data_IF_070719283947
#
_entry.id   IF_070719283947
#
_cell.length_a   1.000
_cell.length_b   1.000
_cell.length_c   1.000
_cell.angle_alpha   90.00
_cell.angle_beta   90.00
_cell.angle_gamma   90.00
#
_symmetry.space_group_name_H-M   'P 1'
#
loop_
_entity.id
_entity.type
_entity.pdbx_description
1 polymer ?
#
# COMPACT_ATOMS: atom_id res chain seq x y z
N UNK A 1 -14.37 5.79 14.43
CA UNK A 1 -13.41 5.84 14.52
C UNK A 1 -12.35 4.56 13.22
N UNK A 2 -11.38 5.73 12.39
CA UNK A 2 -10.52 5.88 11.98
C UNK A 2 -9.82 4.70 11.70
N UNK A 3 -8.96 3.20 11.19
CA UNK A 3 -8.26 2.65 11.20
C UNK A 3 -7.58 2.63 10.30
N UNK A 4 -5.97 2.61 10.38
CA UNK A 4 -5.03 2.38 9.67
C UNK A 4 -4.33 1.18 10.06
N UNK A 5 -4.37 -0.15 9.17
CA UNK A 5 -3.63 -1.54 9.05
C UNK A 5 -2.37 -0.90 8.39
N UNK A 6 -1.19 -1.23 9.07
CA UNK A 6 0.02 -1.36 8.39
C UNK A 6 0.63 -2.41 7.99
N UNK A 7 1.08 -2.85 7.00
CA UNK A 7 2.15 -4.67 6.68
C UNK A 7 3.29 -4.12 7.49
N UNK A 8 4.62 -5.06 8.00
CA UNK A 8 5.84 -5.13 8.31
C UNK A 8 5.89 -4.24 9.84
N UNK A 9 5.24 -4.71 10.97
CA UNK A 9 4.67 -3.95 12.09
C UNK A 9 6.01 -4.58 12.92
N UNK A 10 6.71 -5.03 12.60
CA UNK A 10 7.92 -5.32 13.31
C UNK A 10 9.07 -3.97 13.20
N UNK A 11 8.88 -3.89 12.02
CA UNK A 11 9.73 -2.75 11.09
C UNK A 11 8.71 -0.98 11.80
N UNK A 12 7.54 -1.05 11.85
CA UNK A 12 7.01 0.23 12.47
C UNK A 12 7.47 0.47 13.59
N UNK A 13 6.96 -0.82 14.95
CA UNK A 13 7.20 -0.62 16.01
C UNK A 13 8.66 -0.71 16.96
N UNK A 14 9.49 -0.74 15.95
CA UNK A 14 11.17 -0.34 15.77
C UNK A 14 11.84 0.66 15.46
N UNK A 15 10.42 2.03 14.59
CA UNK A 15 10.87 3.04 14.04
C UNK A 15 9.77 3.79 14.78
N UNK A 16 9.35 3.23 16.01
CA UNK A 16 8.40 4.25 16.69
C UNK A 16 6.98 4.80 15.90
N UNK A 17 6.16 3.58 15.32
CA UNK A 17 5.23 3.78 14.89
C UNK A 17 4.00 4.44 16.01
N UNK A 18 4.30 4.30 17.24
CA UNK A 18 3.26 4.79 18.29
C UNK A 18 2.89 6.57 18.24
N UNK A 19 3.84 7.38 17.48
CA UNK A 19 3.45 8.67 16.99
C UNK A 19 2.41 9.04 16.71
N UNK A 20 1.98 8.03 15.32
CA UNK A 20 0.49 8.34 14.56
C UNK A 20 -0.21 8.63 15.12
N UNK A 21 -0.67 7.69 16.44
CA UNK A 21 -1.94 8.20 17.66
C UNK A 21 -1.78 9.10 18.24
N UNK A 22 -0.66 9.88 18.67
CA UNK A 22 -0.36 10.66 18.91
C UNK A 22 -0.89 12.02 18.02
N UNK A 23 0.02 11.80 16.80
CA UNK A 23 -0.31 12.99 15.61
C UNK A 23 -1.96 13.09 15.38
N UNK A 24 -2.75 11.87 15.36
CA UNK A 24 -4.00 11.78 14.72
C UNK A 24 -4.92 11.08 15.80
N UNK A 25 -5.17 12.03 16.77
CA UNK A 25 -6.63 11.69 17.68
C UNK A 25 -7.54 10.96 17.20
N UNK A 26 -8.04 9.56 17.93
CA UNK A 26 -8.83 8.71 17.45
C UNK A 26 -8.61 7.84 15.76
N UNK A 27 -7.33 7.88 15.28
CA UNK A 27 -6.61 6.69 14.42
C UNK A 27 -6.58 5.43 15.37
N UNK A 28 -6.53 4.62 14.90
CA UNK A 28 -6.32 2.97 15.54
C UNK A 28 -5.32 2.90 14.32
N UNK A 29 -4.33 2.03 15.22
CA UNK A 29 -3.35 1.84 14.44
C UNK A 29 -3.00 0.52 14.50
N UNK A 30 -3.50 -0.85 13.48
CA UNK A 30 -3.17 -2.10 13.53
C UNK A 30 -2.27 -2.50 12.59
N UNK A 31 -0.76 -3.43 13.23
CA UNK A 31 0.02 -3.52 12.44
C UNK A 31 0.42 -4.71 12.29
N UNK A 32 0.41 -5.46 11.26
CA UNK A 32 0.66 -6.48 10.78
C UNK A 32 2.36 -7.17 10.85
N UNK A 33 2.36 -8.33 11.55
CA UNK A 33 3.97 -8.86 11.17
C UNK A 33 4.33 -9.67 10.32
N UNK A 34 4.91 -9.72 9.76
CA UNK A 34 5.33 -10.83 8.65
C UNK A 34 6.20 -11.09 8.79
N UNK A 35 6.82 -11.75 10.11
CA UNK A 35 7.83 -12.84 10.29
C UNK A 35 8.93 -12.53 9.90
N UNK A 36 10.28 -13.84 9.29
CA UNK A 36 11.12 -13.84 8.79
C UNK A 36 10.89 -13.21 7.04
N UNK A 37 11.98 -13.09 6.52
CA UNK A 37 11.92 -12.30 4.83
C UNK A 37 11.00 -13.36 3.71
N UNK A 38 11.45 -14.73 4.53
CA UNK A 38 10.38 -15.95 3.37
C UNK A 38 9.64 -15.99 3.68
N UNK A 39 8.80 -15.73 5.19
CA UNK A 39 7.26 -15.84 5.10
C UNK A 39 6.98 -14.79 5.10
N UNK A 40 7.78 -13.63 4.84
CA UNK A 40 7.18 -12.35 4.58
C UNK A 40 6.88 -12.20 2.87
N UNK A 41 7.91 -12.36 2.37
CA UNK A 41 7.53 -12.58 0.64
C UNK A 41 6.32 -13.62 0.56
N UNK A 42 6.09 -14.76 0.73
CA UNK A 42 5.31 -15.69 0.56
C UNK A 42 3.76 -14.85 1.21
N UNK A 43 3.68 -14.32 1.91
CA UNK A 43 2.56 -14.08 2.99
C UNK A 43 2.17 -12.76 2.06
N UNK A 44 3.07 -11.41 1.18
CA UNK A 44 2.58 -10.60 0.66
C UNK A 44 2.96 -10.41 -0.55
N UNK A 45 3.01 -11.80 -1.46
CA UNK A 45 2.70 -11.81 -2.72
C UNK A 45 1.70 -12.97 -3.30
N UNK A 46 0.92 -13.73 -2.45
CA UNK A 46 -0.30 -14.03 -2.77
C UNK A 46 -1.09 -13.35 -2.37
N UNK A 47 -1.86 -13.22 -3.39
CA UNK A 47 -3.19 -12.28 -3.19
C UNK A 47 -4.16 -13.17 -2.39
N UNK A 48 -4.19 -13.92 -2.83
CA UNK A 48 -5.48 -14.51 -1.97
C UNK A 48 -5.24 -14.40 -0.11
N UNK A 49 -3.74 -14.52 0.27
CA UNK A 49 -4.08 -14.48 1.57
C UNK A 49 -3.96 -13.11 2.02
N UNK A 50 -3.24 -12.39 1.72
CA UNK A 50 -3.53 -11.05 1.59
C UNK A 50 -5.14 -10.18 1.84
N UNK A 51 -5.61 -10.60 0.61
CA UNK A 51 -7.29 -10.55 1.17
C UNK A 51 -7.84 -11.36 2.66
N UNK A 52 -7.79 -12.70 2.72
CA UNK A 52 -8.14 -13.08 3.59
C UNK A 52 -7.48 -12.61 5.19
N UNK A 53 -6.13 -12.10 5.64
CA UNK A 53 -5.75 -11.76 6.77
C UNK A 53 -6.49 -10.25 6.70
N UNK A 54 -6.22 -9.21 5.55
CA UNK A 54 -7.11 -7.93 5.65
C UNK A 54 -8.64 -7.98 5.56
N UNK A 55 -9.57 -8.88 5.75
CA UNK A 55 -10.81 -9.08 5.71
C UNK A 55 -11.07 -9.71 7.00
N UNK A 56 -10.32 -10.72 7.84
CA UNK A 56 -10.50 -10.53 8.90
C UNK A 56 -10.35 -10.05 9.96
N UNK A 57 -8.63 -8.57 9.88
CA UNK A 57 -8.61 -7.47 10.45
C UNK A 57 -9.87 -6.44 10.53
N UNK A 58 -10.15 -6.52 9.26
CA UNK A 58 -11.72 -5.52 9.29
C UNK A 58 -12.55 -5.96 10.00
N UNK A 59 -13.06 -7.65 10.10
CA UNK A 59 -13.97 -8.01 10.53
C UNK A 59 -13.67 -7.59 12.22
N UNK A 60 -12.50 -7.90 12.99
CA UNK A 60 -11.95 -7.78 14.16
C UNK A 60 -12.30 -5.96 14.61
N UNK A 61 -11.87 -5.21 13.64
CA UNK A 61 -11.97 -3.75 13.96
C UNK A 61 -13.39 -3.22 14.16
N UNK A 62 -14.18 -3.34 13.38
CA UNK A 62 -15.39 -3.25 13.06
C UNK A 62 -15.52 -2.21 12.09
N UNK A 63 -16.85 -1.21 12.61
CA UNK A 63 -17.31 -0.28 11.46
C UNK A 63 -16.86 1.16 11.53
N UNK A 64 -16.12 1.70 10.63
CA UNK A 64 -15.50 2.70 10.05
C UNK A 64 -14.58 3.08 9.32
N UNK A 65 -13.87 4.37 8.45
CA UNK A 65 -13.14 4.18 7.62
C UNK A 65 -11.93 3.66 8.05
N UNK A 66 -11.55 2.72 6.61
CA UNK A 66 -10.03 2.03 6.87
C UNK A 66 -9.25 2.29 6.05
N UNK A 67 -7.92 2.49 6.25
CA UNK A 67 -6.65 2.56 5.02
C UNK A 67 -5.78 1.14 5.64
N UNK A 68 -5.25 0.77 4.35
CA UNK A 68 -4.66 0.14 4.60
C UNK A 68 -3.35 0.40 3.71
N UNK A 69 -1.89 0.06 4.23
CA UNK A 69 -0.86 0.31 4.03
C UNK A 69 0.84 -0.50 4.39
N UNK A 70 1.42 -0.78 2.93
CA UNK A 70 2.46 -1.04 2.85
C UNK A 70 3.66 -0.29 2.23
N UNK A 71 4.78 -0.83 2.36
CA UNK A 71 6.26 -0.73 1.70
C UNK A 71 6.60 -1.41 1.14
N UNK A 72 7.05 -1.30 -0.03
CA UNK A 72 7.70 -2.46 -0.92
C UNK A 72 7.45 -4.04 -1.54
N UNK A 73 7.47 -4.97 -0.70
CA UNK A 73 6.23 -6.16 -0.69
C UNK A 73 5.16 -5.64 0.18
N UNK A 74 5.28 -5.00 0.79
CA UNK A 74 3.66 -4.56 1.09
C UNK A 74 3.04 -3.91 0.10
N UNK A 75 3.63 -2.72 -0.31
CA UNK A 75 3.19 -2.01 -0.87
C UNK A 75 2.58 -2.41 -2.55
N UNK A 76 3.19 -3.70 -3.12
CA UNK A 76 2.82 -4.63 -3.81
C UNK A 76 1.52 -5.52 -3.33
N UNK A 77 1.30 -5.55 -1.93
CA UNK A 77 0.35 -6.61 -1.48
C UNK A 77 -1.01 -5.54 -0.95
N UNK A 78 -0.96 -4.35 -0.76
CA UNK A 78 -1.51 -2.88 -0.99
C UNK A 78 -2.40 -2.88 -2.84
N UNK A 79 -1.67 -3.16 -3.58
CA UNK A 79 -2.11 -2.72 -4.92
C UNK A 79 -2.69 -3.83 -4.79
N UNK A 80 -1.88 -5.36 -5.09
CA UNK A 80 -3.01 -6.13 -5.13
C UNK A 80 -4.72 -6.25 -4.50
N UNK A 81 -4.79 -5.75 -3.28
CA UNK A 81 -5.59 -5.51 -2.50
C UNK A 81 -6.31 -4.90 -3.20
N UNK A 82 -5.95 -3.65 -3.28
CA UNK A 82 -7.61 -2.33 -4.26
C UNK A 82 -7.71 -3.13 -5.27
N UNK A 83 -7.05 -4.03 -6.15
CA UNK A 83 -7.26 -4.42 -7.58
C UNK A 83 -8.43 -5.45 -7.24
N UNK A 84 -8.83 -6.20 -5.97
CA UNK A 84 -9.50 -7.03 -5.54
C UNK A 84 -10.81 -6.55 -5.38
N UNK A 85 -11.05 -5.22 -5.13
CA UNK A 85 -12.41 -4.56 -4.97
C UNK A 85 -13.00 -4.72 -3.90
N UNK A 86 -13.31 -6.22 -3.18
CA UNK A 86 -13.30 -6.63 -2.64
C UNK A 86 -13.74 -6.47 -0.88
N UNK A 87 -12.46 -5.59 -0.66
CA UNK A 87 -12.20 -5.49 1.00
C UNK A 87 -13.00 -4.08 1.08
N UNK A 88 -13.99 -4.16 2.82
CA UNK A 88 -13.73 -3.14 3.13
C UNK A 88 -13.21 -1.60 3.64
N UNK A 89 -11.85 -1.52 2.61
CA UNK A 89 -10.64 -0.46 2.90
C UNK A 89 -11.69 0.54 1.92
N UNK A 90 -11.34 1.67 2.75
CA UNK A 90 -11.43 2.72 1.64
C UNK A 90 -10.73 3.68 0.55
N UNK A 91 -9.17 3.48 1.61
CA UNK A 91 -7.51 4.15 1.42
C UNK A 91 -6.62 2.93 1.15
N UNK A 92 -6.34 2.80 0.14
CA UNK A 92 -5.00 2.18 -0.38
C UNK A 92 -3.81 3.16 -0.33
N UNK A 93 -2.46 2.53 0.28
CA UNK A 93 -1.31 3.36 0.60
C UNK A 93 -0.24 2.66 -0.25
N UNK A 94 0.41 2.67 -0.93
CA UNK A 94 1.47 1.70 -1.48
C UNK A 94 2.37 2.61 -1.59
N UNK A 95 3.71 2.23 -0.99
CA UNK A 95 5.07 2.78 -0.85
C UNK A 95 6.42 1.91 -1.48
N UNK A 96 6.84 2.45 -2.55
CA UNK A 96 7.86 1.81 -3.02
C UNK A 96 7.44 0.72 -3.16
N UNK A 97 6.34 0.07 -4.12
CA UNK A 97 5.77 -1.30 -4.36
C UNK A 97 6.88 -1.97 -5.10
N UNK A 98 7.03 -3.33 -4.94
CA UNK A 98 7.82 -4.21 -5.69
C UNK A 98 7.27 -4.82 -6.78
N UNK A 99 6.64 -3.58 -8.09
CA UNK A 99 5.94 -3.74 -9.22
C UNK A 99 6.76 -4.78 -10.12
N UNK A 100 8.09 -5.26 -9.81
CA UNK A 100 9.29 -5.91 -10.52
C UNK A 100 8.42 -7.21 -9.94
N UNK A 101 7.97 -7.95 -9.23
CA UNK A 101 7.50 -9.17 -8.99
C UNK A 101 7.05 -9.90 -10.16
N UNK A 102 7.33 -11.30 -10.03
CA UNK A 102 6.87 -12.04 -10.73
C UNK A 102 7.66 -11.92 -12.39
N UNK A 103 8.41 -10.99 -12.43
CA UNK A 103 9.33 -10.28 -13.83
C UNK A 103 10.21 -10.97 -13.73
N UNK A 104 11.13 -11.03 -15.09
CA UNK A 104 12.21 -11.43 -15.47
C UNK A 104 13.96 -11.29 -14.74
N UNK A 105 13.62 -10.00 -14.00
CA UNK A 105 14.65 -9.14 -13.39
C UNK A 105 14.15 -8.59 -11.70
N UNK A 106 14.84 -9.77 -10.93
CA UNK A 106 14.68 -8.84 -9.39
C UNK A 106 14.89 -7.46 -8.77
N UNK A 107 14.38 -6.83 -9.09
CA UNK A 107 14.44 -4.88 -8.61
C UNK A 107 14.11 -4.44 -9.47
N UNK A 108 14.23 -4.70 -11.25
CA UNK A 108 13.40 -4.16 -11.98
C UNK A 108 12.81 -4.39 -13.05
N UNK A 109 12.22 -3.27 -13.92
CA UNK A 109 11.08 -4.20 -14.73
C UNK A 109 9.95 -4.23 -14.44
N UNK A 110 8.90 -4.88 -15.30
CA UNK A 110 7.37 -4.64 -14.77
C UNK A 110 7.20 -6.19 -14.65
N UNK A 111 6.44 -6.29 -13.39
CA UNK A 111 6.36 -7.84 -12.64
C UNK A 111 5.03 -8.30 -13.45
N UNK A 112 4.44 -8.96 -12.73
CA UNK A 112 2.89 -9.56 -12.83
C UNK A 112 1.95 -8.61 -12.83
N UNK A 113 1.72 -7.83 -11.94
CA UNK A 113 0.50 -7.00 -11.74
C UNK A 113 0.26 -5.83 -13.12
N UNK A 114 1.73 -5.51 -13.01
CA UNK A 114 1.56 -4.81 -14.16
C UNK A 114 1.01 -5.50 -15.86
N UNK A 115 1.33 -6.38 -16.08
CA UNK A 115 0.87 -7.28 -16.96
C UNK A 115 -0.08 -7.46 -17.09
N UNK A 116 -0.83 -7.54 -15.92
CA UNK A 116 -2.50 -8.39 -15.67
C UNK A 116 -2.93 -6.77 -16.07
N UNK A 117 -2.62 -5.53 -15.81
CA UNK A 117 -3.29 -4.73 -15.66
C UNK A 117 -3.24 -3.77 -17.35
N UNK A 118 -2.05 -4.36 -17.53
CA UNK A 118 -2.38 -3.78 -19.65
C UNK A 118 -2.93 -4.48 -20.31
N UNK A 119 -3.15 -5.93 -19.67
CA UNK A 119 -4.32 -6.86 -20.44
C UNK A 119 -5.96 -7.01 -19.95
N UNK A 120 -5.99 -6.50 -18.85
CA UNK A 120 -7.15 -5.45 -19.05
C UNK A 120 -7.87 -6.84 -17.79
N UNK A 121 -6.79 -7.70 -17.30
CA UNK A 121 -6.99 -8.37 -16.75
C UNK A 121 -7.23 -8.21 -15.05
N UNK A 122 -7.09 -7.40 -14.42
CA UNK A 122 -7.06 -6.58 -13.19
C UNK A 122 -7.35 -4.73 -13.63
N UNK A 123 -7.94 -4.61 -12.32
CA UNK A 123 -8.34 -3.02 -12.38
C UNK A 123 -8.35 -2.82 -11.06
N UNK A 124 -8.72 -1.44 -10.77
CA UNK A 124 -9.02 -0.79 -9.40
C UNK A 124 -10.36 -0.91 -9.25
N UNK A 125 -10.90 -1.21 -7.71
CA UNK A 125 -12.20 -1.43 -7.24
C UNK A 125 -12.12 0.00 -7.85
N UNK A 126 -14.47 -0.03 -7.74
CA UNK A 126 -14.71 1.26 -7.46
C UNK A 126 -14.78 2.54 -6.48
N UNK A 127 -14.82 3.42 -6.67
CA UNK A 127 -14.87 4.23 -5.50
C UNK A 127 -13.77 4.11 -4.33
N UNK A 128 -12.61 4.02 -4.50
CA UNK A 128 -11.87 3.67 -3.93
C UNK A 128 -10.82 5.09 -3.90
N UNK A 129 -10.01 5.05 -2.60
CA UNK A 129 -8.86 6.18 -2.91
C UNK A 129 -7.40 5.28 -2.83
N UNK A 130 -6.96 5.64 -3.86
CA UNK A 130 -4.91 5.01 -4.29
C UNK A 130 -4.41 6.25 -3.79
N UNK A 131 -3.26 5.93 -2.91
CA UNK A 131 -2.13 6.87 -2.86
C UNK A 131 -0.77 6.15 -3.00
N UNK A 132 -0.12 6.42 -4.31
CA UNK A 132 0.74 5.62 -4.55
C UNK A 132 1.89 6.56 -4.03
N UNK A 133 3.25 6.18 -3.90
CA UNK A 133 4.57 6.76 -3.33
C UNK A 133 5.73 6.19 -3.46
N UNK A 134 6.81 7.10 -4.26
CA UNK A 134 7.65 6.50 -4.68
C UNK A 134 9.12 7.13 -4.34
N UNK A 135 10.36 6.89 -3.95
CA UNK A 135 11.23 7.96 -3.91
C UNK A 135 12.37 8.31 -5.03
N UNK A 136 12.38 9.08 -5.54
CA UNK A 136 13.52 9.88 -6.72
C UNK A 136 14.68 9.04 -6.87
N UNK A 137 15.21 8.89 -5.76
CA UNK A 137 16.56 7.53 -5.90
C UNK A 137 16.17 6.11 -6.79
N UNK A 138 15.11 6.00 -5.97
CA UNK A 138 14.54 4.34 -6.74
C UNK A 138 14.55 4.27 -7.97
N UNK A 139 15.52 4.84 -8.60
CA UNK A 139 15.83 4.98 -10.51
C UNK A 139 14.95 3.83 -11.62
N UNK A 140 14.89 2.31 -11.02
CA UNK A 140 14.17 1.51 -11.42
C UNK A 140 12.82 1.59 -11.06
N UNK A 141 12.47 1.58 -9.60
CA UNK A 141 11.18 1.71 -9.51
C UNK A 141 10.48 2.81 -9.56
N UNK A 142 10.98 4.01 -9.71
CA UNK A 142 10.08 5.26 -10.16
C UNK A 142 9.30 5.43 -11.52
N UNK A 143 9.83 4.95 -12.73
CA UNK A 143 8.80 4.69 -13.52
C UNK A 143 7.67 3.88 -14.05
N UNK A 144 8.03 2.35 -13.27
CA UNK A 144 7.29 1.44 -13.29
C UNK A 144 6.05 1.68 -11.92
N UNK A 145 6.31 2.14 -11.05
CA UNK A 145 5.39 2.96 -10.15
C UNK A 145 4.64 4.15 -10.68
N UNK A 146 4.93 4.95 -11.53
CA UNK A 146 4.30 6.07 -12.61
C UNK A 146 3.30 5.12 -13.40
N UNK A 147 4.03 4.24 -14.45
CA UNK A 147 3.43 3.59 -15.06
C UNK A 147 2.27 2.92 -14.40
N UNK A 148 1.88 2.02 -13.06
CA UNK A 148 1.32 0.98 -12.35
C UNK A 148 0.12 2.35 -12.38
N UNK A 149 0.25 3.37 -11.56
CA UNK A 149 -0.35 4.44 -11.28
C UNK A 149 -1.24 4.79 -12.08
N UNK A 150 -0.90 5.41 -13.35
CA UNK A 150 -1.40 5.79 -14.64
C UNK A 150 -2.72 4.67 -15.24
N UNK A 151 -1.92 3.49 -14.73
CA UNK A 151 -2.94 1.96 -15.39
C UNK A 151 -3.97 1.45 -14.63
N UNK A 152 -4.05 2.59 -13.57
CA UNK A 152 -5.46 2.09 -12.21
C UNK A 152 -6.26 3.35 -12.37
N UNK A 153 -5.46 4.80 -12.89
CA UNK A 153 -6.78 5.68 -13.06
C UNK A 153 -7.69 5.52 -13.76
N UNK A 154 -9.10 6.15 -13.58
CA UNK A 154 -10.07 5.79 -13.95
C UNK A 154 -10.97 5.02 -13.42
N UNK A 155 -12.19 4.14 -13.14
CA UNK A 155 -13.17 3.67 -12.66
C UNK A 155 -13.67 4.36 -11.64
N UNK A 156 -13.96 5.93 -11.44
CA UNK A 156 -14.73 6.35 -10.40
C UNK A 156 -13.44 6.10 -9.29
N UNK A 157 -12.48 6.21 -8.72
CA UNK A 157 -11.88 5.76 -7.83
C UNK A 157 -10.40 7.79 -7.94
N UNK A 158 -10.79 7.64 -6.38
CA UNK A 158 -9.34 9.09 -6.79
C UNK A 158 -7.68 8.39 -6.72
N UNK A 159 -7.18 8.59 -7.94
CA UNK A 159 -5.80 7.75 -7.68
C UNK A 159 -5.23 9.01 -7.86
N UNK A 160 -4.02 8.91 -6.46
CA UNK A 160 -2.56 10.00 -6.51
C UNK A 160 -1.22 9.24 -6.52
N UNK A 161 -0.71 10.09 -7.47
CA UNK A 161 1.36 9.90 -7.49
C UNK A 161 1.86 10.75 -6.95
N UNK A 162 2.70 10.71 -6.12
CA UNK A 162 4.02 10.82 -5.05
C UNK A 162 5.30 10.85 -5.65
N UNK A 163 5.95 11.29 -5.70
CA UNK A 163 7.18 11.31 -5.87
C UNK A 163 8.34 12.04 -4.62
N UNK A 164 9.21 11.52 -4.17
CA UNK A 164 9.81 12.14 -2.93
C UNK A 164 11.34 12.04 -2.68
N UNK A 165 12.23 13.19 -2.79
CA UNK A 165 14.05 13.09 -2.85
C UNK A 165 14.54 12.15 -2.18
N UNK A 166 13.80 10.95 -2.22
CA UNK A 166 14.30 9.78 -1.35
C UNK A 166 14.53 8.82 -1.88
N UNK A 167 15.25 7.81 -1.31
CA UNK A 167 15.05 6.03 -1.79
C UNK A 167 14.48 5.44 -0.78
N UNK A 168 14.82 3.64 -1.13
CA UNK A 168 13.97 2.50 -0.49
C UNK A 168 14.69 2.71 0.92
N UNK A 169 14.13 3.68 2.09
CA UNK A 169 14.37 3.18 3.21
C UNK A 169 13.16 3.93 4.35
N UNK A 170 13.04 3.55 5.48
CA UNK A 170 12.04 3.73 6.37
C UNK A 170 11.17 5.11 6.89
N UNK A 171 12.85 6.25 6.97
CA UNK A 171 12.68 7.32 7.12
C UNK A 171 11.77 8.01 5.87
N UNK A 172 12.11 8.04 4.69
CA UNK A 172 11.63 8.27 3.64
C UNK A 172 9.64 7.94 3.66
N UNK A 173 9.47 6.39 4.08
CA UNK A 173 8.12 5.90 3.96
C UNK A 173 7.08 6.32 5.41
N UNK A 174 8.42 6.48 6.46
CA UNK A 174 7.40 7.46 7.82
C UNK A 174 7.08 9.14 7.47
N UNK A 175 7.66 9.77 6.93
CA UNK A 175 7.41 11.29 6.00
C UNK A 175 6.58 10.83 5.33
N UNK A 176 5.84 9.98 4.18
CA UNK A 176 5.01 9.68 3.20
C UNK A 176 3.97 9.44 3.82
N UNK A 177 4.10 8.40 4.68
CA UNK A 177 2.87 8.33 5.38
C UNK A 177 2.17 9.05 5.91
N UNK A 178 2.68 10.23 6.49
CA UNK A 178 1.86 11.41 7.36
C UNK A 178 1.28 11.93 5.40
N UNK A 179 2.09 12.63 4.97
CA UNK A 179 1.43 13.32 4.17
C UNK A 179 0.11 12.23 3.69
N UNK A 180 -0.03 10.96 3.38
CA UNK A 180 -0.73 10.13 2.92
C UNK A 180 -1.83 10.18 3.74
N UNK A 181 -1.92 9.89 4.98
CA UNK A 181 -2.94 10.24 6.59
C UNK A 181 -3.08 11.56 5.75
N UNK A 182 -2.68 13.02 5.58
CA UNK A 182 -3.03 14.19 5.50
C UNK A 182 -4.01 14.29 4.22
N UNK A 183 -3.52 13.63 3.53
CA UNK A 183 -4.56 13.67 1.86
C UNK A 183 -5.76 12.55 2.40
N UNK A 184 -5.87 11.61 2.90
CA UNK A 184 -6.88 10.98 3.10
C UNK A 184 -7.79 11.83 4.50
N UNK A 185 -7.61 12.12 5.18
CA UNK A 185 -8.00 13.24 5.87
C UNK A 185 -9.00 14.38 5.26
N UNK A 186 -8.33 14.73 4.39
CA UNK A 186 -9.11 15.86 3.51
C UNK A 186 -9.76 15.36 2.09
N UNK A 187 -10.10 14.16 2.41
CA UNK A 187 -10.81 13.45 1.04
C UNK A 187 -11.84 12.93 1.87
N UNK A 188 -12.10 12.77 3.28
CA UNK A 188 -13.05 12.15 4.24
C UNK A 188 -13.62 13.30 5.34
N UNK A 189 -13.66 14.16 5.04
CA UNK A 189 -14.02 15.25 5.64
C UNK A 189 -15.08 16.56 4.71
#
# INVERSE_FOLDING_TARGET
RRTLILFDGEMWRANGVGWLTWRYPGLRVVTIDAGDLRARQEELTEAGRVEELVRDICAEVGAGPVALAGQSFGGLAVLEAACLGSLPVECFLAQSPSLWWGGEERGRGEGTLIKELMRGQRCLGQGLTLLCQVGERERAMLPVTRHCTALLEGAGSFVSFESYPGGHDVAWWREGLVRALDEWDSLTC
#
